data_IF_731278885382
#
_entry.id   IF_731278885382
#
_cell.length_a   1.000
_cell.length_b   1.000
_cell.length_c   1.000
_cell.angle_alpha   90.00
_cell.angle_beta   90.00
_cell.angle_gamma   90.00
#
_symmetry.space_group_name_H-M   'P 1'
#
loop_
_entity.id
_entity.type
_entity.pdbx_description
1 polymer ?
#
# COMPACT_ATOMS: atom_id res chain seq x y z
N UNK A 1 -11.56 -4.97 -24.27
CA UNK A 1 -11.47 -5.00 -22.48
C UNK A 1 -10.85 -6.30 -21.95
N UNK A 2 -10.01 -5.75 -21.07
CA UNK A 2 -9.35 -6.65 -20.61
C UNK A 2 -10.56 -7.40 -19.64
N UNK A 3 -10.80 -8.47 -19.51
CA UNK A 3 -11.89 -9.03 -18.38
C UNK A 3 -11.18 -9.20 -16.92
N UNK A 4 -11.71 -9.00 -16.39
CA UNK A 4 -11.13 -8.95 -14.56
C UNK A 4 -11.01 -10.44 -14.80
N UNK A 5 -9.94 -11.02 -14.13
CA UNK A 5 -9.09 -12.30 -13.97
C UNK A 5 -9.63 -12.89 -12.62
N UNK A 6 -9.36 -11.78 -11.78
CA UNK A 6 -9.78 -12.38 -10.18
C UNK A 6 -11.19 -12.45 -9.95
N UNK A 7 -12.06 -13.34 -9.06
CA UNK A 7 -13.26 -13.20 -8.82
C UNK A 7 -13.44 -11.62 -7.73
N UNK A 8 -12.61 -11.38 -7.54
CA UNK A 8 -12.62 -10.08 -6.48
C UNK A 8 -11.45 -9.17 -6.91
N UNK A 9 -11.73 -7.88 -7.22
CA UNK A 9 -10.88 -7.10 -7.25
C UNK A 9 -10.92 -5.97 -6.36
N UNK A 10 -9.74 -5.10 -5.81
CA UNK A 10 -9.98 -4.00 -5.17
C UNK A 10 -10.25 -2.88 -6.35
N UNK A 11 -11.49 -2.19 -6.17
CA UNK A 11 -11.55 -1.12 -7.26
C UNK A 11 -11.21 0.71 -6.74
N UNK A 12 -10.95 1.35 -7.30
CA UNK A 12 -10.29 2.47 -6.50
C UNK A 12 -10.48 3.99 -7.50
N UNK A 13 -11.08 4.78 -6.58
CA UNK A 13 -11.56 6.20 -7.53
C UNK A 13 -10.89 6.80 -6.99
N UNK A 14 -10.60 7.58 -8.47
CA UNK A 14 -9.68 8.98 -8.08
C UNK A 14 -10.35 9.87 -9.05
N UNK A 15 -10.08 11.46 -8.69
CA UNK A 15 -10.27 12.18 -9.34
C UNK A 15 -10.28 12.25 -11.11
N UNK A 16 -8.93 12.51 -10.98
CA UNK A 16 -8.25 12.81 -12.73
C UNK A 16 -7.05 12.19 -12.89
N UNK A 17 -6.90 11.17 -12.08
CA UNK A 17 -5.63 10.37 -12.02
C UNK A 17 -5.12 8.69 -11.98
N UNK A 18 -6.14 8.41 -12.23
CA UNK A 18 -6.20 6.87 -12.27
C UNK A 18 -5.27 6.28 -12.96
N UNK A 19 -4.75 6.24 -13.82
CA UNK A 19 -3.66 5.85 -14.80
C UNK A 19 -2.42 6.14 -14.00
N UNK A 20 -2.24 7.20 -14.01
CA UNK A 20 -1.45 7.89 -13.50
C UNK A 20 -0.85 7.51 -12.04
N UNK A 21 -1.55 6.93 -11.20
CA UNK A 21 -1.01 5.84 -9.94
C UNK A 21 -1.34 3.77 -10.48
N UNK A 22 -1.49 4.06 -11.47
CA UNK A 22 -1.32 2.68 -12.08
C UNK A 22 0.48 2.49 -12.55
N UNK A 23 0.45 3.81 -13.25
CA UNK A 23 1.59 3.31 -13.81
C UNK A 23 2.92 3.67 -12.50
N UNK A 24 2.39 4.18 -11.97
CA UNK A 24 3.23 4.60 -10.52
C UNK A 24 3.36 3.87 -9.88
N UNK A 25 2.24 3.16 -9.64
CA UNK A 25 2.72 1.63 -8.44
C UNK A 25 3.26 0.89 -9.24
N UNK A 26 3.09 0.47 -10.57
CA UNK A 26 3.58 -0.83 -11.71
C UNK A 26 5.27 -0.59 -11.53
N UNK A 27 5.73 1.37 -11.59
CA UNK A 27 6.90 1.18 -11.45
C UNK A 27 7.52 1.13 -10.22
N UNK A 28 6.99 1.12 -9.14
CA UNK A 28 7.27 0.48 -7.78
C UNK A 28 7.46 -0.49 -7.69
N UNK A 29 6.71 -1.33 -7.52
CA UNK A 29 6.42 -2.46 -7.08
C UNK A 29 6.91 -3.65 -8.15
N UNK A 30 7.83 -4.63 -7.59
CA UNK A 30 8.39 -5.66 -8.94
C UNK A 30 7.13 -6.28 -9.19
N UNK A 31 6.89 -7.37 -10.48
CA UNK A 31 5.64 -8.36 -10.70
C UNK A 31 4.22 -7.79 -10.79
N UNK A 32 4.42 -6.13 -11.09
CA UNK A 32 3.41 -5.09 -11.41
C UNK A 32 3.40 -4.40 -12.73
N UNK A 33 2.43 -4.20 -13.10
CA UNK A 33 2.27 -3.55 -14.69
C UNK A 33 0.77 -2.96 -15.42
N UNK A 34 0.86 -2.34 -15.91
CA UNK A 34 -0.36 -1.72 -16.08
C UNK A 34 -0.87 -2.68 -17.80
N UNK A 35 -2.26 -3.42 -16.92
CA UNK A 35 -2.37 -4.19 -17.92
C UNK A 35 -3.49 -3.63 -19.74
N UNK A 36 -4.51 -2.65 -18.94
CA UNK A 36 -5.43 -2.03 -20.24
C UNK A 36 -5.30 -0.58 -19.51
N UNK A 37 -6.27 0.47 -20.52
CA UNK A 37 -6.56 1.19 -20.34
C UNK A 37 -7.83 1.32 -21.08
N UNK A 38 -8.95 1.81 -20.93
CA UNK A 38 -10.45 1.78 -21.58
C UNK A 38 -11.30 3.47 -21.46
N UNK A 39 -11.23 4.35 -22.19
CA UNK A 39 -11.77 5.25 -21.85
C UNK A 39 -13.64 5.12 -21.79
N UNK A 40 -14.59 5.30 -21.35
CA UNK A 40 -15.81 5.35 -21.37
C UNK A 40 -16.58 6.25 -21.80
N UNK A 41 -17.37 7.01 -22.62
CA UNK A 41 -18.05 8.35 -23.34
C UNK A 41 -19.36 8.01 -22.70
N UNK A 42 -20.06 9.02 -22.40
CA UNK A 42 -21.12 9.47 -22.19
C UNK A 42 -22.06 9.00 -20.87
N UNK A 43 -20.97 9.01 -19.68
CA UNK A 43 -21.15 8.58 -18.54
C UNK A 43 -21.82 9.57 -17.59
N UNK A 44 -22.61 9.31 -16.33
CA UNK A 44 -22.82 10.86 -15.77
C UNK A 44 -21.69 11.35 -15.49
N UNK A 45 -20.36 11.19 -15.40
CA UNK A 45 -19.05 12.43 -15.34
C UNK A 45 -18.43 12.08 -16.39
N UNK A 46 -19.43 12.21 -17.48
CA UNK A 46 -18.41 12.86 -18.88
C UNK A 46 -17.77 11.44 -19.34
N UNK A 47 -16.68 11.38 -19.87
CA UNK A 47 -15.65 10.94 -20.46
C UNK A 47 -14.58 10.22 -19.36
N UNK A 48 -14.76 9.17 -18.78
CA UNK A 48 -14.05 8.45 -17.90
C UNK A 48 -13.23 7.39 -17.87
N UNK A 49 -11.92 7.82 -17.26
CA UNK A 49 -10.83 6.53 -18.01
C UNK A 49 -10.89 5.58 -16.79
N UNK A 50 -11.33 4.01 -17.59
CA UNK A 50 -11.16 2.56 -16.66
C UNK A 50 -9.51 1.78 -16.86
N UNK A 51 -8.79 1.87 -15.81
CA UNK A 51 -7.41 1.16 -15.88
C UNK A 51 -7.67 -0.13 -14.98
N UNK A 52 -7.23 -1.24 -15.96
CA UNK A 52 -6.76 -2.34 -14.98
C UNK A 52 -5.42 -2.60 -14.93
N UNK A 53 -4.56 -3.23 -14.15
CA UNK A 53 -3.15 -2.75 -13.50
C UNK A 53 -2.76 -4.10 -12.18
N UNK A 54 -1.80 -4.49 -12.10
CA UNK A 54 -1.41 -5.20 -11.35
C UNK A 54 -0.35 -4.68 -10.42
N UNK A 55 -0.28 -5.39 -9.31
CA UNK A 55 0.26 -4.60 -7.97
C UNK A 55 1.09 -5.84 -7.42
N UNK A 56 2.15 -6.52 -7.24
CA UNK A 56 2.70 -7.56 -6.79
C UNK A 56 2.24 -8.94 -7.01
N UNK A 57 1.59 -9.04 -8.54
CA UNK A 57 0.86 -10.05 -8.87
C UNK A 57 -0.54 -9.94 -8.69
N UNK A 58 -1.31 -9.21 -7.70
CA UNK A 58 -2.55 -8.81 -7.43
C UNK A 58 -3.53 -8.35 -8.18
N UNK A 59 -4.53 -8.27 -8.97
CA UNK A 59 -5.19 -7.47 -9.86
C UNK A 59 -5.78 -6.05 -9.40
N UNK A 60 -5.88 -5.06 -9.73
CA UNK A 60 -6.84 -3.49 -9.27
C UNK A 60 -7.19 -3.41 -10.67
N UNK A 61 -8.15 -2.61 -10.52
CA UNK A 61 -9.60 -1.67 -11.45
C UNK A 61 -9.48 -0.28 -10.67
N UNK A 62 -8.96 1.17 -11.53
CA UNK A 62 -8.73 2.20 -11.30
C UNK A 62 -9.70 3.02 -12.03
N UNK A 63 -10.69 4.36 -11.55
CA UNK A 63 -11.02 4.87 -12.47
C UNK A 63 -10.80 6.28 -12.10
N UNK A 64 -11.00 6.90 -13.04
CA UNK A 64 -10.85 9.23 -12.81
C UNK A 64 -12.50 9.43 -13.28
N UNK A 65 -13.13 8.82 -12.76
CA UNK A 65 -14.56 9.76 -12.85
C UNK A 65 -15.29 11.06 -11.92
N UNK A 66 -13.71 11.82 -11.59
CA UNK A 66 -14.79 13.28 -10.67
C UNK A 66 -14.09 12.97 -9.21
N UNK A 67 -14.46 14.24 -8.50
CA UNK A 67 -14.34 14.02 -7.41
C UNK A 67 -15.44 13.48 -6.07
N UNK A 68 -14.60 12.67 -5.47
CA UNK A 68 -15.58 11.64 -4.88
C UNK A 68 -14.83 11.62 -2.54
N UNK A 69 -15.52 11.30 -1.91
CA UNK A 69 -15.01 10.88 -1.03
C UNK A 69 -13.43 10.54 -0.94
N UNK A 70 -12.40 11.20 0.03
CA UNK A 70 -10.92 11.22 -0.84
C UNK A 70 -10.53 9.37 0.53
N UNK A 71 -9.61 8.57 -0.23
CA UNK A 71 -9.06 7.71 0.40
C UNK A 71 -9.02 8.29 1.87
N UNK A 72 -8.90 7.35 2.59
CA UNK A 72 -8.65 7.23 4.10
C UNK A 72 -8.18 6.17 4.52
N UNK A 73 -7.85 5.83 6.07
CA UNK A 73 -7.33 4.73 6.43
C UNK A 73 -7.97 3.10 6.44
N UNK A 74 -9.37 3.43 6.10
CA UNK A 74 -10.32 2.20 6.48
C UNK A 74 -10.45 1.09 5.46
N UNK A 75 -9.26 1.21 4.48
CA UNK A 75 -8.51 0.37 3.62
C UNK A 75 -7.30 0.93 3.03
N UNK A 76 -6.63 -0.62 3.31
CA UNK A 76 -4.84 0.26 3.17
C UNK A 76 -4.63 -1.44 2.81
N UNK A 77 -3.36 -1.32 2.18
CA UNK A 77 -2.67 -2.23 1.06
C UNK A 77 -1.58 -2.66 2.25
N UNK A 78 -1.27 -4.07 2.32
CA UNK A 78 0.20 -4.20 3.62
C UNK A 78 0.42 -4.85 2.63
N UNK A 79 2.24 -4.46 2.15
CA UNK A 79 3.48 -5.22 1.70
C UNK A 79 3.89 -5.98 3.00
N UNK A 80 4.13 -7.15 3.06
CA UNK A 80 5.03 -7.94 3.26
C UNK A 80 7.01 -7.63 3.33
N UNK A 81 7.81 -7.16 3.95
CA UNK A 81 9.02 -7.00 3.61
C UNK A 81 9.94 -7.51 4.55
N UNK A 82 10.77 -8.56 3.96
CA UNK A 82 11.97 -9.41 4.53
C UNK A 82 13.00 -9.14 4.98
N UNK A 83 13.50 -7.88 4.23
CA UNK A 83 15.05 -7.00 4.88
C UNK A 83 14.22 -5.51 5.09
N UNK A 84 15.19 -4.96 5.49
CA UNK A 84 15.47 -3.59 5.83
C UNK A 84 15.20 -2.73 4.56
N UNK A 85 16.37 -3.31 3.42
CA UNK A 85 16.44 -2.22 2.06
C UNK A 85 15.34 -1.92 1.43
N UNK A 86 13.81 -3.76 1.74
CA UNK A 86 12.98 -3.51 1.06
C UNK A 86 11.86 -2.61 1.70
N UNK A 87 12.01 -2.52 3.64
CA UNK A 87 11.11 -1.22 3.33
C UNK A 87 11.41 0.23 3.69
N UNK A 88 12.92 -0.21 3.53
CA UNK A 88 13.22 1.52 2.93
C UNK A 88 12.64 2.22 1.58
N UNK A 89 13.10 1.06 0.81
CA UNK A 89 12.86 1.11 -0.68
C UNK A 89 11.39 1.55 -0.95
N UNK A 90 10.43 0.63 -0.01
CA UNK A 90 8.84 1.42 -0.44
C UNK A 90 8.45 2.06 0.25
N UNK A 91 8.92 2.74 1.67
CA UNK A 91 8.88 3.79 2.16
C UNK A 91 9.26 4.84 1.37
N UNK A 92 10.73 4.97 1.01
CA UNK A 92 11.13 6.10 0.52
C UNK A 92 10.03 6.69 -0.77
N UNK A 93 10.16 5.66 -1.79
CA UNK A 93 9.01 5.95 -2.50
C UNK A 93 7.99 5.82 -2.53
N UNK A 94 7.04 5.35 -1.95
CA UNK A 94 5.44 5.63 -1.42
C UNK A 94 5.58 7.00 -0.99
N UNK A 95 6.76 7.51 -0.21
CA UNK A 95 6.41 8.66 0.54
C UNK A 95 6.70 9.91 -0.36
N UNK A 96 7.27 9.91 -1.38
CA UNK A 96 7.87 11.02 -2.01
C UNK A 96 6.50 11.73 -2.55
N UNK A 97 7.00 12.88 -3.22
CA UNK A 97 6.34 13.39 -4.72
C UNK A 97 5.00 13.92 -3.55
N UNK A 98 4.45 14.34 -2.70
CA UNK A 98 3.41 14.59 -1.32
C UNK A 98 3.00 13.81 -0.87
N UNK A 99 3.46 11.66 -0.82
CA UNK A 99 2.99 11.00 0.36
C UNK A 99 3.73 11.74 1.92
N UNK A 100 2.67 10.94 2.53
CA UNK A 100 2.70 11.34 3.95
C UNK A 100 3.22 10.08 5.06
N UNK A 101 4.47 10.38 5.38
CA UNK A 101 4.38 9.39 6.75
C UNK A 101 3.79 9.58 7.73
N UNK A 102 2.99 8.35 8.22
CA UNK A 102 2.09 7.99 9.48
C UNK A 102 2.74 7.08 10.31
N UNK A 103 2.28 6.55 11.29
CA UNK A 103 3.14 6.03 12.46
C UNK A 103 2.62 4.20 12.07
N UNK A 104 3.73 3.37 12.83
CA UNK A 104 3.21 1.86 12.97
C UNK A 104 3.71 1.36 11.60
N UNK A 105 4.54 1.76 10.92
CA UNK A 105 4.45 1.22 9.21
C UNK A 105 3.35 1.94 8.57
N UNK A 106 2.29 2.79 8.92
CA UNK A 106 1.59 3.04 8.10
C UNK A 106 2.13 4.37 7.08
N UNK A 107 1.62 4.49 5.98
CA UNK A 107 1.52 5.74 5.06
C UNK A 107 0.85 6.39 4.12
N UNK A 108 0.93 7.26 3.67
CA UNK A 108 -0.08 8.08 2.78
C UNK A 108 0.45 8.11 0.99
N UNK A 109 -0.16 7.66 0.05
CA UNK A 109 0.99 8.01 -1.04
C UNK A 109 0.28 9.91 -1.72
N UNK A 110 1.33 10.01 -2.61
CA UNK A 110 0.84 10.93 -3.18
C UNK A 110 -0.53 11.20 -3.98
N UNK A 111 -1.28 10.25 -4.13
CA UNK A 111 -2.49 10.36 -4.10
C UNK A 111 -3.46 10.07 -3.21
N UNK A 112 -2.91 10.08 -2.00
CA UNK A 112 -3.84 9.96 -0.58
C UNK A 112 -4.16 8.42 -0.38
N UNK A 113 -3.81 7.36 -0.92
CA UNK A 113 -4.04 5.72 -0.87
C UNK A 113 -3.55 5.75 0.26
N UNK A 114 -3.62 4.39 1.32
CA UNK A 114 -3.18 3.76 2.74
C UNK A 114 -2.40 3.08 2.03
N UNK A 115 -1.10 2.39 2.70
CA UNK A 115 0.17 1.38 2.71
C UNK A 115 0.36 1.40 4.18
N UNK A 116 0.45 -0.02 4.35
CA UNK A 116 1.38 -0.18 5.60
C UNK A 116 2.75 -1.47 5.01
N UNK A 117 4.07 -1.23 5.32
CA UNK A 117 5.13 -1.40 5.38
C UNK A 117 5.18 -2.06 6.31
N UNK A 118 5.36 -3.53 6.55
CA UNK A 118 5.50 -4.54 7.69
C UNK A 118 6.84 -5.37 7.32
N UNK A 119 7.62 -5.44 8.49
CA UNK A 119 8.55 -6.62 8.43
C UNK A 119 7.36 -7.98 8.44
N UNK A 120 8.14 -8.94 8.04
CA UNK A 120 7.25 -10.14 7.62
C UNK A 120 7.41 -10.78 9.42
N UNK A 121 9.26 -10.80 9.82
CA UNK A 121 9.69 -11.33 11.34
C UNK A 121 8.62 -10.73 12.35
N UNK A 122 7.59 -9.96 12.07
CA UNK A 122 6.79 -9.40 13.08
C UNK A 122 5.50 -10.71 13.04
N UNK A 123 5.42 -10.99 12.07
CA UNK A 123 4.28 -12.09 11.99
C UNK A 123 4.66 -13.07 13.06
N UNK A 124 6.17 -13.31 13.09
CA UNK A 124 6.34 -14.49 14.34
C UNK A 124 6.33 -14.28 15.76
N UNK A 125 6.74 -12.71 15.99
CA UNK A 125 6.84 -11.86 16.97
C UNK A 125 5.30 -11.94 17.84
N UNK A 126 4.21 -11.58 17.28
CA UNK A 126 3.13 -11.45 17.33
C UNK A 126 2.53 -12.77 17.63
N UNK A 127 2.87 -13.47 17.01
CA UNK A 127 2.08 -15.63 16.71
C UNK A 127 2.82 -15.81 18.36
N UNK A 128 4.58 -15.25 19.44
CA UNK A 128 4.98 -16.01 19.94
C UNK A 128 4.43 -16.76 21.08
N UNK A 129 3.06 -15.86 21.11
CA UNK A 129 2.23 -16.05 22.97
C UNK A 129 2.91 -16.09 24.26
N UNK A 130 3.74 -15.29 23.79
CA UNK A 130 4.73 -14.49 25.51
C UNK A 130 3.81 -13.14 25.49
N UNK A 131 3.34 -12.64 26.56
CA UNK A 131 2.62 -11.29 26.80
C UNK A 131 4.07 -10.54 26.83
N UNK A 132 4.69 -10.42 27.48
CA UNK A 132 6.19 -9.95 27.80
C UNK A 132 6.54 -9.36 27.15
N UNK A 133 6.98 -10.14 25.90
CA UNK A 133 7.82 -10.11 24.48
C UNK A 133 6.83 -9.39 23.55
N UNK A 134 5.47 -9.50 23.30
CA UNK A 134 4.77 -8.76 22.85
C UNK A 134 4.02 -7.45 23.58
N UNK A 135 4.24 -7.12 25.02
CA UNK A 135 4.31 -5.19 25.76
C UNK A 135 5.94 -5.04 25.01
N UNK A 136 6.78 -5.72 25.22
CA UNK A 136 8.12 -5.13 24.34
C UNK A 136 7.71 -4.44 22.92
N UNK A 137 7.54 -5.45 21.95
CA UNK A 137 7.23 -4.99 20.64
C UNK A 137 6.60 -3.71 20.40
N UNK A 138 5.63 -3.66 21.17
CA UNK A 138 3.91 -3.00 21.05
C UNK A 138 4.76 -1.99 21.62
N UNK A 139 5.58 -1.75 22.82
CA UNK A 139 5.56 -0.19 22.91
C UNK A 139 7.08 0.56 22.03
N UNK A 140 7.83 -0.72 21.49
CA UNK A 140 8.93 -0.38 20.21
C UNK A 140 8.34 0.31 19.15
N UNK A 141 7.14 -0.24 18.38
CA UNK A 141 6.28 0.04 17.16
C UNK A 141 5.58 1.28 17.19
N UNK A 142 5.31 1.28 18.38
CA UNK A 142 3.83 2.43 18.83
C UNK A 142 5.17 3.97 18.79
N UNK A 143 6.24 3.73 18.40
CA UNK A 143 7.46 4.92 18.29
C UNK A 143 7.94 5.19 17.64
N UNK A 144 7.31 4.50 16.27
CA UNK A 144 8.36 4.33 14.58
C UNK A 144 6.87 4.43 14.12
N UNK A 145 7.44 5.60 12.96
CA UNK A 145 7.28 5.65 11.90
C UNK A 145 7.23 4.15 10.91
N UNK A 146 8.25 4.74 10.36
CA UNK A 146 9.00 3.40 9.03
C UNK A 146 9.46 2.61 10.52
N UNK A 147 9.47 1.05 10.41
CA UNK A 147 10.17 -0.07 11.20
C UNK A 147 11.29 -0.19 10.93
N UNK A 148 11.96 -0.43 11.89
CA UNK A 148 13.78 -0.51 11.73
C UNK A 148 12.97 -2.34 12.57
N UNK A 149 13.93 -3.16 11.87
CA UNK A 149 14.02 -4.52 11.98
C UNK A 149 14.60 -4.95 12.88
N UNK A 150 15.72 -4.59 13.32
CA UNK A 150 16.87 -4.57 14.42
C UNK A 150 16.21 -4.41 15.85
N UNK A 151 15.69 -3.12 15.27
CA UNK A 151 15.19 -2.40 16.89
C UNK A 151 13.54 -3.45 17.53
N UNK A 152 13.00 -3.81 16.22
CA UNK A 152 12.13 -4.86 17.22
C UNK A 152 12.61 -6.03 17.56
N UNK A 153 13.22 -6.77 16.38
CA UNK A 153 14.27 -7.62 17.27
C UNK A 153 14.69 -7.49 18.74
N UNK A 154 15.68 -6.56 18.68
CA UNK A 154 16.22 -6.17 20.01
C UNK A 154 15.02 -5.94 21.35
N UNK A 155 13.95 -5.41 21.33
CA UNK A 155 12.60 -5.18 21.98
C UNK A 155 11.73 -6.81 21.98
N UNK A 156 12.04 -7.27 20.76
CA UNK A 156 11.08 -8.70 21.09
C UNK A 156 12.38 -9.52 21.98
N UNK A 157 13.40 -9.52 22.05
CA UNK A 157 14.74 -10.64 22.74
C UNK A 157 14.55 -9.65 24.07
N UNK A 158 14.18 -8.44 24.38
CA UNK A 158 14.62 -8.08 25.59
C UNK A 158 15.95 -7.35 26.04
N UNK A 159 16.30 -6.77 24.56
CA UNK A 159 17.45 -6.33 24.70
C UNK A 159 17.87 -4.71 24.62
#
# INVERSE_FOLDING_TARGET
MATIRQKLVPHLWFDHQAREAAEFYASVFENSWVESSVTLEGTPSGSVEVVTFFVLGQEFQAISAGPLVPFNESISFMVKCDTQQEIDYYWDKLTADGGQEVECGWLKDKFGLSWQIVPTVMDEMMQSGDPVALARITQAFLKMKKFDIAALVRAFEGR
#
